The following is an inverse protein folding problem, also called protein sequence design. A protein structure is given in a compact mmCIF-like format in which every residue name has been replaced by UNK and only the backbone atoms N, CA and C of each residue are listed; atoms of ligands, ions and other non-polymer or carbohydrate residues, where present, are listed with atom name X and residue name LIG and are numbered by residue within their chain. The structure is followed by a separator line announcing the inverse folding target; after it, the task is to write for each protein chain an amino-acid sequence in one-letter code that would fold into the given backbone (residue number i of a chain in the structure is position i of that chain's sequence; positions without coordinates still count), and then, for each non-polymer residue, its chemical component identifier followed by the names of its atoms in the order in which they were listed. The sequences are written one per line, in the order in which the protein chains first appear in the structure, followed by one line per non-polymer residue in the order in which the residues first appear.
data_IF_869626840684
#
_entry.id   IF_869626840684
#
_cell.length_a   1.000
_cell.length_b   1.000
_cell.length_c   1.000
_cell.angle_alpha   90.00
_cell.angle_beta   90.00
_cell.angle_gamma   90.00
#
_symmetry.space_group_name_H-M   'P 1'
#
loop_
_entity.id
_entity.type
_entity.pdbx_description
1 polymer ?
#
# COMPACT_ATOMS: atom_id res chain seq x y z
N UNK A 1 -107.73 51.55 -13.63
CA UNK A 1 -107.33 49.75 -13.14
C UNK A 1 -107.94 49.53 -14.71
N UNK A 2 -106.49 48.71 -15.31
CA UNK A 2 -107.17 47.65 -16.44
C UNK A 2 -107.77 46.88 -16.40
N UNK A 3 -109.11 46.82 -16.54
CA UNK A 3 -110.24 46.04 -16.76
C UNK A 3 -110.34 44.52 -16.73
N UNK A 4 -108.99 44.79 -17.89
CA UNK A 4 -108.79 42.89 -18.30
C UNK A 4 -107.54 42.79 -18.73
N UNK A 5 -107.10 42.00 -18.55
CA UNK A 5 -105.46 41.16 -19.12
C UNK A 5 -105.98 40.03 -19.90
N UNK A 6 -105.85 39.66 -21.37
CA UNK A 6 -105.58 38.29 -22.30
C UNK A 6 -104.49 38.48 -22.82
N UNK A 7 -104.50 36.66 -22.19
CA UNK A 7 -103.08 36.26 -23.15
C UNK A 7 -103.15 35.53 -23.70
N UNK A 8 -103.25 35.10 -24.97
CA UNK A 8 -103.43 33.91 -26.08
C UNK A 8 -102.38 33.48 -26.59
N UNK A 9 -101.89 32.00 -26.58
CA UNK A 9 -102.92 31.19 -25.99
C UNK A 9 -102.65 31.06 -24.30
N UNK A 10 -103.53 31.07 -23.47
CA UNK A 10 -103.94 30.99 -22.18
C UNK A 10 -103.17 29.80 -21.65
N UNK A 11 -102.84 28.19 -22.85
CA UNK A 11 -101.97 27.36 -22.12
C UNK A 11 -100.79 26.66 -23.37
N UNK A 12 -99.32 26.68 -23.30
CA UNK A 12 -98.59 26.27 -24.14
C UNK A 12 -98.10 25.21 -23.54
N UNK A 13 -97.63 24.54 -24.43
CA UNK A 13 -97.19 23.12 -24.55
C UNK A 13 -95.78 23.02 -25.51
N UNK A 14 -94.56 22.78 -24.95
CA UNK A 14 -93.41 23.47 -25.67
C UNK A 14 -92.89 21.77 -25.49
N UNK A 15 -92.36 21.73 -26.97
CA UNK A 15 -91.28 20.13 -27.23
C UNK A 15 -89.90 20.66 -27.19
N UNK A 16 -89.21 19.98 -26.72
CA UNK A 16 -87.35 20.49 -26.51
C UNK A 16 -87.01 21.21 -28.48
N UNK A 17 -86.69 21.96 -28.28
CA UNK A 17 -86.73 22.99 -29.77
C UNK A 17 -87.04 23.82 -30.40
N UNK A 18 -88.61 23.51 -29.63
CA UNK A 18 -89.69 24.31 -30.23
C UNK A 18 -89.63 26.35 -29.96
N UNK A 19 -89.89 26.89 -30.39
CA UNK A 19 -90.25 28.48 -30.55
C UNK A 19 -91.88 28.74 -30.35
N UNK A 20 -92.54 29.24 -29.58
CA UNK A 20 -93.65 30.07 -29.87
C UNK A 20 -93.88 31.33 -28.89
N UNK A 21 -94.50 32.12 -30.04
CA UNK A 21 -94.53 33.74 -29.49
C UNK A 21 -96.42 33.79 -28.80
N UNK A 22 -96.90 34.75 -27.67
CA UNK A 22 -97.39 34.75 -26.66
C UNK A 22 -97.91 36.49 -26.86
N UNK A 23 -99.00 36.52 -27.51
CA UNK A 23 -99.98 37.57 -27.83
C UNK A 23 -100.65 38.56 -26.50
N UNK A 24 -100.25 39.42 -26.19
CA UNK A 24 -100.36 40.15 -24.63
C UNK A 24 -101.59 41.54 -24.66
N UNK A 25 -102.84 40.95 -24.64
CA UNK A 25 -103.06 42.13 -25.22
C UNK A 25 -103.96 42.68 -23.70
N UNK A 26 -104.13 44.32 -23.29
CA UNK A 26 -104.53 45.29 -22.37
C UNK A 26 -105.29 45.98 -23.32
N UNK A 27 -106.86 46.17 -22.12
CA UNK A 27 -107.69 47.09 -23.31
C UNK A 27 -108.04 48.12 -21.55
N UNK A 28 -108.16 49.08 -22.11
CA UNK A 28 -108.42 50.21 -23.20
C UNK A 28 -106.82 50.18 -23.56
N UNK A 29 -106.52 50.85 -24.49
CA UNK A 29 -105.00 51.46 -25.53
C UNK A 29 -104.30 52.55 -25.20
N UNK A 30 -104.99 53.17 -24.45
CA UNK A 30 -104.16 54.34 -23.74
C UNK A 30 -103.52 54.79 -22.90
N UNK A 31 -102.27 54.35 -23.12
CA UNK A 31 -100.82 54.33 -21.95
C UNK A 31 -99.83 53.38 -22.28
N UNK A 32 -98.95 53.51 -22.48
CA UNK A 32 -97.48 52.78 -22.72
C UNK A 32 -97.66 52.40 -20.52
N UNK A 33 -97.35 50.62 -20.98
CA UNK A 33 -96.86 50.30 -19.71
C UNK A 33 -96.10 49.46 -20.15
N UNK A 34 -94.90 49.13 -19.35
CA UNK A 34 -93.74 47.87 -19.48
C UNK A 34 -94.37 46.35 -18.73
N UNK A 35 -94.26 45.35 -19.00
CA UNK A 35 -94.35 44.04 -18.84
C UNK A 35 -93.10 43.16 -18.74
N UNK A 36 -92.97 42.75 -17.54
CA UNK A 36 -92.19 41.55 -17.46
C UNK A 36 -93.02 40.28 -17.21
N UNK A 37 -93.28 39.58 -18.45
CA UNK A 37 -93.35 37.85 -18.33
C UNK A 37 -92.41 37.53 -17.44
N UNK A 38 -92.71 36.52 -16.49
CA UNK A 38 -91.81 35.63 -15.39
C UNK A 38 -92.71 33.97 -15.83
N UNK A 39 -91.89 33.35 -15.98
CA UNK A 39 -91.42 31.95 -16.27
C UNK A 39 -92.07 31.49 -14.79
N UNK A 40 -93.11 30.84 -14.22
CA UNK A 40 -93.76 30.42 -13.08
C UNK A 40 -93.06 29.44 -12.75
N UNK A 41 -92.33 28.55 -13.80
CA UNK A 41 -91.52 26.98 -13.27
C UNK A 41 -90.30 27.07 -14.36
N UNK A 42 -89.58 27.61 -13.47
CA UNK A 42 -88.25 27.79 -14.42
C UNK A 42 -87.13 26.77 -14.19
N UNK A 43 -87.77 25.05 -13.81
CA UNK A 43 -87.18 24.06 -14.85
C UNK A 43 -86.96 23.36 -15.93
N UNK A 44 -88.59 24.18 -16.63
CA UNK A 44 -88.40 23.56 -18.02
C UNK A 44 -87.68 25.05 -19.20
N UNK A 45 -87.00 26.11 -19.04
CA UNK A 45 -86.70 26.33 -19.79
C UNK A 45 -85.67 27.38 -19.20
N UNK A 46 -84.49 27.89 -20.01
CA UNK A 46 -83.53 28.89 -19.33
C UNK A 46 -83.71 30.34 -20.24
N UNK A 47 -83.55 30.92 -20.18
CA UNK A 47 -82.82 32.38 -21.45
C UNK A 47 -81.48 31.80 -20.95
N UNK A 48 -81.71 32.28 -23.15
CA UNK A 48 -79.88 31.92 -23.20
C UNK A 48 -78.78 32.57 -22.55
N UNK A 49 -78.59 32.18 -21.48
CA UNK A 49 -76.95 32.28 -20.83
C UNK A 49 -75.91 32.28 -22.44
N UNK A 50 -74.99 32.88 -22.30
CA UNK A 50 -73.99 32.42 -23.32
C UNK A 50 -73.27 31.54 -23.40
N UNK A 51 -73.42 30.38 -24.24
CA UNK A 51 -72.43 29.69 -24.58
C UNK A 51 -70.95 29.72 -23.69
N UNK A 52 -70.45 28.90 -23.07
CA UNK A 52 -69.59 28.89 -22.28
C UNK A 52 -68.37 29.10 -23.49
N UNK A 53 -67.53 29.37 -23.61
CA UNK A 53 -66.63 29.27 -24.90
C UNK A 53 -65.96 28.15 -24.60
N UNK A 54 -65.60 27.63 -25.83
CA UNK A 54 -64.73 25.67 -25.84
C UNK A 54 -64.05 26.10 -24.48
N UNK A 55 -63.81 25.39 -23.53
CA UNK A 55 -62.49 25.68 -23.00
C UNK A 55 -61.38 25.18 -23.85
N UNK A 56 -60.28 26.17 -23.56
CA UNK A 56 -58.98 25.89 -24.18
C UNK A 56 -58.32 24.19 -24.13
N UNK A 57 -58.54 24.18 -25.90
CA UNK A 57 -58.02 23.00 -25.46
C UNK A 57 -56.40 22.49 -24.65
N UNK A 58 -56.33 20.74 -24.24
CA UNK A 58 -55.26 21.63 -22.99
C UNK A 58 -53.38 21.31 -24.20
N UNK A 59 -52.54 21.93 -23.69
CA UNK A 59 -51.76 22.04 -24.38
C UNK A 59 -50.37 20.59 -23.58
N UNK A 60 -50.28 20.03 -25.19
CA UNK A 60 -49.60 18.77 -24.79
C UNK A 60 -48.35 18.97 -24.83
N UNK A 61 -47.23 18.10 -23.91
CA UNK A 61 -46.39 17.97 -23.95
C UNK A 61 -45.43 17.54 -25.82
N UNK A 62 -44.30 17.84 -26.25
CA UNK A 62 -44.56 17.84 -27.46
C UNK A 62 -42.54 16.78 -27.32
N UNK A 63 -41.74 17.18 -26.19
CA UNK A 63 -40.39 17.07 -26.12
C UNK A 63 -40.15 17.39 -24.44
N UNK A 64 -38.69 16.52 -24.43
CA UNK A 64 -37.89 16.70 -23.52
C UNK A 64 -36.41 16.24 -23.85
N UNK A 65 -35.91 17.58 -23.29
CA UNK A 65 -34.33 17.50 -23.51
C UNK A 65 -33.29 17.60 -21.87
N UNK A 66 -32.41 17.24 -21.89
CA UNK A 66 -31.47 17.22 -20.73
C UNK A 66 -30.06 18.26 -21.12
N UNK A 67 -29.42 19.22 -19.81
CA UNK A 67 -28.38 19.60 -20.26
C UNK A 67 -27.22 19.30 -20.93
N UNK A 68 -27.26 17.79 -20.37
CA UNK A 68 -26.37 16.70 -21.01
C UNK A 68 -26.41 15.70 -21.09
N UNK A 69 -25.90 14.66 -22.28
CA UNK A 69 -26.01 13.13 -22.53
C UNK A 69 -25.37 12.21 -22.01
N UNK A 70 -24.01 12.58 -21.54
CA UNK A 70 -23.03 12.04 -20.57
C UNK A 70 -22.34 12.04 -19.63
N UNK A 71 -22.02 12.07 -18.70
CA UNK A 71 -20.86 12.49 -17.77
C UNK A 71 -20.15 11.29 -17.19
N UNK A 72 -18.98 11.76 -16.27
CA UNK A 72 -18.32 10.84 -15.67
C UNK A 72 -17.74 11.06 -14.33
N UNK A 73 -17.89 10.44 -13.14
CA UNK A 73 -17.49 10.99 -11.91
C UNK A 73 -17.12 10.05 -10.90
N UNK A 74 -16.91 10.45 -9.59
CA UNK A 74 -16.36 9.46 -8.46
C UNK A 74 -17.61 9.19 -7.58
N UNK A 75 -17.38 7.71 -7.20
CA UNK A 75 -18.49 7.47 -6.12
C UNK A 75 -18.37 8.58 -5.10
N UNK A 76 -19.51 8.91 -4.31
CA UNK A 76 -19.53 9.51 -3.25
C UNK A 76 -20.00 11.18 -3.57
N UNK A 77 -19.57 11.27 -4.75
CA UNK A 77 -20.40 12.93 -5.52
C UNK A 77 -21.45 12.87 -6.05
N UNK A 78 -21.91 14.04 -6.41
CA UNK A 78 -23.31 14.46 -6.71
C UNK A 78 -23.61 15.00 -8.35
N UNK A 79 -23.88 14.84 -9.05
CA UNK A 79 -24.23 15.59 -10.45
C UNK A 79 -25.84 15.80 -10.52
N UNK A 80 -26.17 17.30 -10.94
CA UNK A 80 -27.40 17.60 -10.56
C UNK A 80 -27.72 17.94 -12.43
N UNK A 81 -28.84 17.12 -13.06
CA UNK A 81 -29.09 17.21 -14.34
C UNK A 81 -30.65 17.90 -14.66
N UNK A 82 -30.58 19.01 -15.20
CA UNK A 82 -31.43 19.75 -15.99
C UNK A 82 -32.51 19.55 -16.53
N UNK A 83 -33.82 18.84 -16.57
CA UNK A 83 -34.54 18.62 -18.09
C UNK A 83 -35.41 19.84 -18.52
N UNK A 84 -35.53 19.92 -19.53
CA UNK A 84 -36.59 21.03 -20.34
C UNK A 84 -37.78 20.13 -21.10
N UNK A 85 -38.36 20.70 -20.60
CA UNK A 85 -40.01 20.72 -21.74
C UNK A 85 -40.43 21.32 -22.61
N UNK A 86 -40.68 20.74 -23.94
CA UNK A 86 -41.48 21.48 -24.47
C UNK A 86 -42.66 21.00 -24.98
N UNK A 87 -43.87 22.39 -25.45
CA UNK A 87 -43.35 23.64 -25.12
C UNK A 87 -43.34 23.95 -23.69
N UNK A 88 -42.82 25.57 -23.24
CA UNK A 88 -42.33 25.59 -21.69
C UNK A 88 -43.95 26.18 -21.33
N UNK A 89 -45.04 26.32 -21.85
CA UNK A 89 -46.18 26.64 -21.65
C UNK A 89 -47.20 25.21 -21.38
N UNK A 90 -46.69 23.98 -21.34
CA UNK A 90 -47.52 22.54 -21.61
C UNK A 90 -48.22 23.02 -20.38
N UNK A 91 -49.61 21.68 -20.41
CA UNK A 91 -50.08 22.27 -19.45
C UNK A 91 -50.21 21.13 -18.10
N UNK A 92 -49.46 19.88 -18.48
CA UNK A 92 -48.77 19.00 -17.89
C UNK A 92 -46.86 18.74 -18.19
N UNK A 93 -46.21 19.70 -17.34
CA UNK A 93 -44.16 19.69 -17.28
C UNK A 93 -43.84 18.76 -16.45
N UNK A 94 -44.68 18.30 -15.77
CA UNK A 94 -44.04 17.02 -14.69
C UNK A 94 -43.22 16.45 -15.50
N UNK A 95 -41.87 16.46 -14.50
CA UNK A 95 -40.73 15.38 -15.27
C UNK A 95 -40.44 14.63 -14.09
N UNK A 96 -40.73 13.37 -14.41
CA UNK A 96 -40.27 11.86 -13.59
C UNK A 96 -38.81 11.70 -14.04
N UNK A 97 -37.99 10.85 -13.00
CA UNK A 97 -36.81 10.45 -12.90
C UNK A 97 -36.77 9.34 -12.42
N UNK A 98 -35.79 8.17 -13.62
CA UNK A 98 -35.65 6.77 -13.24
C UNK A 98 -34.24 6.47 -13.36
N UNK A 99 -33.30 5.78 -12.68
CA UNK A 99 -32.20 4.58 -13.04
C UNK A 99 -32.03 3.86 -13.16
N UNK A 100 -31.16 3.15 -14.16
CA UNK A 100 -31.74 1.79 -14.81
C UNK A 100 -30.65 0.91 -13.55
N UNK A 101 -29.55 1.46 -13.04
CA UNK A 101 -28.87 1.32 -11.99
C UNK A 101 -28.85 2.08 -10.60
N UNK A 102 -29.17 1.21 -10.06
CA UNK A 102 -29.59 2.81 -8.89
C UNK A 102 -28.37 2.30 -7.92
N UNK A 103 -27.90 0.97 -7.90
CA UNK A 103 -27.01 1.17 -6.97
C UNK A 103 -25.74 1.54 -7.25
N UNK A 104 -25.71 2.26 -8.64
CA UNK A 104 -24.35 2.77 -9.47
C UNK A 104 -24.65 4.42 -9.25
N UNK A 105 -25.90 4.78 -9.76
CA UNK A 105 -26.17 6.26 -9.41
C UNK A 105 -27.62 6.35 -9.38
N UNK A 106 -27.98 6.97 -8.84
CA UNK A 106 -29.41 6.96 -8.00
C UNK A 106 -29.68 8.61 -8.79
N UNK A 107 -31.23 8.58 -9.02
CA UNK A 107 -31.54 10.23 -9.30
C UNK A 107 -32.68 10.53 -8.34
N UNK A 108 -32.96 11.49 -7.95
CA UNK A 108 -33.94 12.59 -7.11
C UNK A 108 -35.00 12.36 -7.83
N UNK A 109 -36.59 12.72 -7.44
CA UNK A 109 -37.26 13.54 -7.89
C UNK A 109 -36.77 14.79 -8.89
N UNK A 110 -36.07 15.76 -8.01
CA UNK A 110 -35.55 16.84 -8.65
C UNK A 110 -34.35 17.10 -9.55
N UNK A 111 -34.28 15.78 -10.29
CA UNK A 111 -32.80 15.49 -11.24
C UNK A 111 -31.34 15.34 -10.27
N UNK A 112 -31.46 15.22 -9.03
CA UNK A 112 -29.95 15.36 -7.92
C UNK A 112 -29.51 14.00 -8.22
N UNK A 113 -28.23 13.41 -9.11
CA UNK A 113 -28.06 12.13 -9.53
C UNK A 113 -26.91 12.23 -8.14
N UNK A 114 -26.81 11.09 -7.74
CA UNK A 114 -26.00 10.30 -6.71
C UNK A 114 -24.98 9.46 -7.19
N UNK A 115 -24.07 9.63 -6.80
CA UNK A 115 -23.01 8.77 -7.44
C UNK A 115 -22.36 7.64 -6.37
N UNK A 116 -22.70 6.28 -6.35
CA UNK A 116 -22.97 5.46 -5.36
C UNK A 116 -21.57 4.69 -5.25
N UNK A 117 -21.60 3.48 -6.64
CA UNK A 117 -20.49 2.59 -7.11
C UNK A 117 -20.23 2.85 -7.87
N UNK A 118 -18.59 2.34 -8.48
CA UNK A 118 -18.38 2.41 -9.65
C UNK A 118 -18.76 1.44 -10.76
N UNK A 119 -19.38 2.06 -11.91
CA UNK A 119 -19.97 0.98 -12.48
C UNK A 119 -20.46 2.29 -14.23
N UNK A 120 -21.96 1.84 -14.52
CA UNK A 120 -22.64 2.23 -15.40
C UNK A 120 -23.75 2.57 -15.58
N UNK A 121 -24.67 3.90 -15.20
CA UNK A 121 -25.99 3.77 -15.19
C UNK A 121 -26.15 4.77 -16.20
N UNK A 122 -27.43 4.44 -16.51
CA UNK A 122 -28.36 5.97 -17.47
C UNK A 122 -29.86 6.31 -16.29
N UNK A 123 -29.61 7.43 -16.75
CA UNK A 123 -30.57 8.77 -15.85
C UNK A 123 -31.04 8.34 -17.04
N UNK A 124 -32.93 8.37 -16.76
CA UNK A 124 -34.18 9.08 -18.12
C UNK A 124 -34.70 9.71 -17.12
N UNK A 125 -34.79 10.98 -17.84
CA UNK A 125 -36.07 11.96 -17.26
C UNK A 125 -37.63 11.70 -18.51
N UNK A 126 -38.66 11.87 -18.29
CA UNK A 126 -39.69 11.70 -18.78
C UNK A 126 -40.53 12.26 -18.62
N UNK A 127 -41.68 12.94 -19.63
CA UNK A 127 -42.45 13.85 -19.42
C UNK A 127 -43.66 14.02 -20.34
N UNK A 128 -44.67 13.51 -20.30
CA UNK A 128 -45.81 13.11 -20.97
C UNK A 128 -45.67 12.14 -22.46
N UNK A 129 -44.74 11.63 -21.76
CA UNK A 129 -44.66 10.44 -23.15
C UNK A 129 -43.35 10.51 -23.55
N UNK A 130 -42.77 11.50 -23.52
CA UNK A 130 -41.52 11.46 -24.43
C UNK A 130 -40.40 11.26 -23.33
N UNK A 131 -38.87 11.12 -23.69
CA UNK A 131 -37.85 10.70 -22.60
C UNK A 131 -36.58 11.26 -23.73
N UNK A 132 -35.26 11.57 -22.62
CA UNK A 132 -34.16 12.13 -22.49
C UNK A 132 -33.79 11.41 -21.32
N UNK A 133 -31.94 11.36 -21.79
CA UNK A 133 -30.94 10.10 -21.27
C UNK A 133 -29.93 10.76 -21.49
N UNK A 134 -29.01 10.07 -20.19
CA UNK A 134 -27.74 10.51 -19.58
C UNK A 134 -27.14 9.30 -19.04
N UNK A 135 -25.75 9.17 -19.64
CA UNK A 135 -24.96 7.98 -19.80
C UNK A 135 -23.96 8.68 -18.76
N UNK A 136 -23.71 7.78 -17.44
CA UNK A 136 -22.74 7.95 -15.89
C UNK A 136 -22.60 7.02 -16.10
N UNK A 137 -20.91 7.66 -15.83
CA UNK A 137 -20.16 6.36 -15.29
C UNK A 137 -19.48 6.71 -14.16
N UNK A 138 -18.98 5.68 -13.30
CA UNK A 138 -18.76 6.22 -11.84
C UNK A 138 -17.50 5.17 -11.81
N UNK A 139 -16.71 6.26 -11.31
CA UNK A 139 -15.38 5.57 -11.12
C UNK A 139 -15.30 5.34 -9.45
N UNK A 140 -14.43 4.11 -9.06
CA UNK A 140 -14.58 4.45 -7.59
C UNK A 140 -13.43 5.53 -6.96
N UNK A 141 -13.76 5.76 -5.76
CA UNK A 141 -13.13 6.43 -4.76
C UNK A 141 -12.18 5.95 -4.17
N UNK A 142 -10.63 6.77 -4.80
CA UNK A 142 -9.54 6.36 -4.27
C UNK A 142 -9.15 6.68 -2.91
N UNK A 143 -8.66 5.62 -1.98
CA UNK A 143 -8.37 6.23 -0.63
C UNK A 143 -6.84 6.21 -0.74
N UNK A 144 -5.69 7.56 -0.98
CA UNK A 144 -4.76 7.86 -0.80
C UNK A 144 -3.68 6.92 0.38
N UNK A 145 -2.77 6.21 0.12
CA UNK A 145 -1.49 5.91 1.41
C UNK A 145 -1.34 7.14 1.99
N UNK A 146 -1.74 7.06 3.69
CA UNK A 146 -1.04 8.24 4.36
C UNK A 146 0.63 8.00 5.06
N UNK A 147 0.84 6.53 5.51
CA UNK A 147 1.90 6.69 5.75
C UNK A 147 2.71 5.37 5.56
N UNK A 148 4.08 5.23 5.95
CA UNK A 148 4.76 3.86 5.40
C UNK A 148 5.61 4.03 7.02
N UNK A 149 5.45 2.96 7.54
CA UNK A 149 6.82 2.82 8.80
C UNK A 149 7.04 1.45 8.20
N UNK A 150 8.66 1.12 8.13
CA UNK A 150 9.49 -0.16 8.14
C UNK A 150 9.74 -0.66 9.83
N UNK A 151 9.91 -1.75 10.01
CA UNK A 151 10.33 -2.07 11.45
C UNK A 151 10.94 -3.74 11.11
N UNK A 152 12.31 -4.06 12.00
CA UNK A 152 12.30 -5.38 12.32
C UNK A 152 12.01 -6.06 13.49
N UNK A 153 12.45 -7.31 13.03
CA UNK A 153 11.97 -8.31 14.39
C UNK A 153 12.77 -7.89 15.60
N UNK A 154 11.79 -7.19 16.82
CA UNK A 154 12.64 -7.11 17.97
C UNK A 154 13.13 -5.57 18.21
N UNK A 155 13.20 -5.10 16.86
CA UNK A 155 13.93 -3.74 16.63
C UNK A 155 15.65 -4.17 16.68
N UNK A 156 15.75 -4.87 15.75
CA UNK A 156 17.35 -5.80 15.23
C UNK A 156 17.49 -4.66 14.20
N UNK A 157 19.21 -3.92 14.70
CA UNK A 157 19.65 -3.02 13.56
C UNK A 157 20.77 -3.45 13.33
N UNK A 158 21.43 -4.42 13.72
CA UNK A 158 22.48 -5.19 13.08
C UNK A 158 22.37 -6.31 12.66
N UNK A 159 23.22 -6.96 11.45
CA UNK A 159 23.22 -8.06 10.87
C UNK A 159 25.31 -8.30 10.31
N UNK A 160 25.01 -9.92 10.46
CA UNK A 160 26.36 -9.93 9.90
C UNK A 160 26.35 -9.90 8.75
N UNK A 161 27.84 -9.66 8.02
CA UNK A 161 28.00 -10.15 6.37
C UNK A 161 27.13 -11.66 6.36
N UNK A 162 26.68 -12.06 5.05
CA UNK A 162 26.12 -13.40 4.76
C UNK A 162 24.66 -13.39 5.77
N UNK A 163 24.75 -13.16 6.45
CA UNK A 163 23.47 -12.99 7.39
C UNK A 163 22.23 -12.42 6.50
N UNK A 164 21.01 -12.97 7.05
CA UNK A 164 19.65 -12.23 6.80
C UNK A 164 19.09 -11.70 7.93
N UNK A 165 18.22 -10.68 7.51
CA UNK A 165 16.91 -9.69 7.98
C UNK A 165 16.43 -9.60 7.08
N UNK A 166 14.47 -10.33 8.13
CA UNK A 166 13.20 -9.81 7.54
C UNK A 166 12.80 -8.61 7.92
N UNK A 167 12.56 -7.79 7.14
CA UNK A 167 11.87 -6.35 7.35
C UNK A 167 10.05 -6.80 7.34
N UNK A 168 9.79 -5.69 7.92
CA UNK A 168 8.33 -5.44 7.87
C UNK A 168 7.84 -4.03 7.19
N UNK A 169 6.92 -3.78 6.22
CA UNK A 169 6.31 -2.43 6.35
C UNK A 169 5.09 -2.57 6.38
N UNK A 170 4.31 -1.86 7.20
CA UNK A 170 3.06 -0.91 7.67
C UNK A 170 2.66 -0.17 6.74
N UNK A 171 2.00 -0.43 5.49
CA UNK A 171 1.05 0.66 5.22
C UNK A 171 -0.31 1.59 6.31
N UNK A 172 -0.64 2.62 5.72
CA UNK A 172 -1.95 3.06 6.60
C UNK A 172 -2.53 4.51 5.50
N UNK A 173 -3.65 4.69 5.54
CA UNK A 173 -4.78 3.40 6.36
C UNK A 173 -4.73 2.27 5.51
N UNK A 174 -5.59 1.70 6.45
CA UNK A 174 -5.54 0.02 6.26
C UNK A 174 -6.42 -0.58 4.88
N UNK A 175 -7.13 0.51 4.59
CA UNK A 175 -8.28 0.86 3.19
C UNK A 175 -7.60 1.60 2.19
N UNK A 176 -6.23 1.83 2.13
CA UNK A 176 -5.44 2.65 0.98
C UNK A 176 -5.66 1.76 -0.32
N UNK A 177 -6.12 2.13 -1.14
CA UNK A 177 -6.28 1.88 -2.79
C UNK A 177 -4.98 1.33 -3.30
N UNK A 178 -3.55 1.83 -3.11
CA UNK A 178 -2.56 0.74 -3.39
C UNK A 178 -1.82 0.91 -2.25
N UNK A 179 -1.46 -0.31 -1.91
CA UNK A 179 -0.73 -0.64 -1.19
C UNK A 179 0.86 -1.28 -1.03
N UNK A 180 0.97 -1.66 -2.51
CA UNK A 180 1.93 -2.33 -2.84
C UNK A 180 3.20 -1.67 -2.57
N UNK A 181 4.06 -2.31 -1.86
CA UNK A 181 4.98 -2.14 -1.50
C UNK A 181 6.55 -2.37 -2.46
N UNK A 182 6.97 -1.46 -2.90
CA UNK A 182 8.67 -2.11 -2.95
C UNK A 182 9.73 -1.43 -2.19
N UNK A 183 10.86 -2.02 -2.77
CA UNK A 183 11.86 -1.74 -1.28
C UNK A 183 12.77 -1.75 -2.10
N UNK A 184 13.86 -0.97 -1.36
CA UNK A 184 15.13 -0.91 -1.95
C UNK A 184 16.28 -0.54 -0.64
N UNK A 185 17.45 -0.72 -1.81
CA UNK A 185 18.40 -0.89 -0.06
C UNK A 185 19.82 0.17 -0.89
N UNK A 186 20.46 1.16 0.01
CA UNK A 186 21.62 1.80 -0.24
C UNK A 186 22.75 2.22 0.94
N UNK A 187 23.70 2.01 0.68
CA UNK A 187 24.58 1.66 -0.25
C UNK A 187 24.04 -0.22 -0.83
N UNK A 188 23.65 -1.17 -1.96
CA UNK A 188 23.75 -1.89 -2.34
C UNK A 188 25.20 -3.24 -1.95
N UNK A 189 26.38 -2.06 -2.04
CA UNK A 189 27.19 -2.84 -1.61
C UNK A 189 27.52 -3.27 -0.46
N UNK A 190 26.85 -2.57 0.68
CA UNK A 190 26.65 -2.71 1.91
C UNK A 190 25.52 -3.97 2.05
N UNK A 191 24.78 -4.22 1.88
CA UNK A 191 23.58 -4.99 1.82
C UNK A 191 22.42 -4.88 0.78
N UNK A 192 21.77 -5.69 -0.02
CA UNK A 192 20.93 -6.03 -0.93
C UNK A 192 19.69 -6.05 0.08
N UNK A 193 17.94 -5.92 -0.47
CA UNK A 193 16.58 -6.21 -0.26
C UNK A 193 16.07 -6.99 -1.31
N UNK A 194 15.09 -8.47 -0.99
CA UNK A 194 14.38 -8.78 -1.90
C UNK A 194 13.20 -7.74 -1.62
N UNK A 195 12.09 -8.36 -3.44
CA UNK A 195 11.19 -7.80 -3.25
C UNK A 195 9.93 -8.16 -1.51
N UNK A 196 10.16 -9.17 -1.10
CA UNK A 196 9.92 -9.64 -0.04
C UNK A 196 10.55 -8.44 1.39
N UNK A 197 11.61 -7.95 1.37
CA UNK A 197 11.46 -7.00 2.38
C UNK A 197 12.87 -7.81 3.30
N UNK A 198 13.31 -8.93 2.58
CA UNK A 198 14.04 -9.54 2.81
C UNK A 198 15.53 -9.23 2.63
N UNK A 199 16.57 -8.68 4.12
CA UNK A 199 17.65 -7.88 3.61
C UNK A 199 19.06 -8.85 3.83
N UNK A 200 19.79 -9.04 3.75
CA UNK A 200 21.20 -9.85 3.01
C UNK A 200 22.54 -8.76 2.75
N UNK A 201 23.30 -9.22 4.02
CA UNK A 201 24.35 -8.60 4.43
C UNK A 201 25.36 -8.94 3.46
N UNK A 202 25.95 -8.25 2.64
CA UNK A 202 27.24 -8.16 1.34
C UNK A 202 29.35 -8.03 2.03
N UNK A 203 28.78 -6.55 2.70
CA UNK A 203 29.83 -6.34 2.91
C UNK A 203 30.01 -5.55 4.39
N UNK A 204 31.04 -5.17 5.16
CA UNK A 204 30.64 -4.47 6.41
C UNK A 204 30.44 -3.23 6.48
N UNK A 205 29.21 -2.36 7.16
CA UNK A 205 29.35 -1.03 7.04
C UNK A 205 27.97 -0.83 7.70
N UNK A 206 27.08 0.73 6.94
CA UNK A 206 25.59 1.08 6.95
C UNK A 206 25.24 1.07 6.07
N UNK A 207 23.43 0.69 5.89
CA UNK A 207 23.01 0.72 4.89
C UNK A 207 21.39 1.16 5.46
N UNK A 208 21.00 1.73 4.20
CA UNK A 208 19.71 2.28 4.56
C UNK A 208 18.38 1.50 3.62
N UNK A 209 17.58 0.71 4.27
CA UNK A 209 16.75 -0.25 4.00
C UNK A 209 15.37 0.60 3.77
N UNK A 210 14.78 1.04 2.00
CA UNK A 210 13.53 1.78 2.42
C UNK A 210 12.66 1.02 1.68
N UNK A 211 11.15 1.06 2.33
CA UNK A 211 10.33 1.05 1.61
C UNK A 211 9.09 1.81 1.11
N UNK A 212 8.56 1.74 -0.14
CA UNK A 212 7.89 2.80 -0.92
C UNK A 212 6.29 1.92 -1.15
N UNK A 213 5.23 3.19 -0.83
CA UNK A 213 3.82 2.63 -1.33
C UNK A 213 3.10 3.80 -1.13
N UNK A 214 2.22 3.70 -2.39
CA UNK A 214 1.32 4.99 -2.82
C UNK A 214 2.28 6.69 -2.86
N UNK A 215 3.73 6.42 -3.25
CA UNK A 215 4.44 7.44 -3.03
C UNK A 215 5.05 7.60 -1.76
N UNK A 216 4.38 7.50 -0.73
CA UNK A 216 4.79 7.34 0.53
C UNK A 216 6.72 6.40 0.52
N UNK A 217 7.36 7.11 1.73
CA UNK A 217 8.40 6.17 1.86
C UNK A 217 8.41 5.89 3.69
N UNK A 218 8.78 4.94 4.02
CA UNK A 218 9.48 4.57 4.98
C UNK A 218 10.98 3.78 5.34
N UNK A 219 11.95 4.07 6.28
CA UNK A 219 13.07 3.84 6.11
C UNK A 219 13.51 3.13 7.85
N UNK A 220 14.54 2.51 7.54
CA UNK A 220 15.01 1.32 8.74
C UNK A 220 16.39 1.50 8.47
N UNK A 221 17.66 1.94 9.16
CA UNK A 221 19.31 1.97 8.84
C UNK A 221 19.30 0.69 9.35
N UNK A 222 20.54 -0.21 8.92
CA UNK A 222 21.00 -1.24 9.47
C UNK A 222 22.44 -1.25 9.39
N UNK A 223 23.21 -1.84 10.52
CA UNK A 223 24.66 -1.90 10.69
C UNK A 223 24.97 -3.17 10.03
N UNK A 224 25.88 -3.32 9.39
CA UNK A 224 26.36 -4.87 8.98
C UNK A 224 27.40 -5.06 9.28
N UNK A 225 27.96 -5.85 10.32
CA UNK A 225 29.13 -6.14 11.01
C UNK A 225 29.77 -7.76 10.50
N UNK A 226 31.47 -7.69 10.45
CA UNK A 226 32.22 -8.60 9.82
C UNK A 226 32.13 -10.03 10.80
N UNK A 227 31.49 -10.51 10.06
CA UNK A 227 31.92 -12.21 10.81
C UNK A 227 33.57 -12.32 11.12
N UNK A 228 33.69 -12.24 12.02
CA UNK A 228 35.40 -13.02 12.22
C UNK A 228 34.96 -14.10 13.05
N UNK A 229 35.56 -15.35 11.73
CA UNK A 229 35.65 -16.51 12.49
C UNK A 229 36.88 -16.68 13.32
N UNK A 230 36.69 -16.91 14.74
CA UNK A 230 37.31 -17.22 15.57
C UNK A 230 38.07 -18.91 15.38
N UNK A 231 38.70 -18.85 14.63
CA UNK A 231 39.65 -20.18 13.64
C UNK A 231 39.92 -20.69 15.88
N UNK A 232 39.76 -22.18 15.75
CA UNK A 232 40.34 -22.71 17.11
C UNK A 232 41.87 -23.24 17.10
N UNK A 233 42.34 -22.60 18.03
CA UNK A 233 43.96 -23.06 17.90
C UNK A 233 43.87 -24.77 18.45
N UNK A 234 44.28 -24.94 17.38
CA UNK A 234 45.13 -26.72 17.38
C UNK A 234 46.05 -27.22 18.57
N UNK A 235 46.78 -26.10 18.80
CA UNK A 235 47.65 -27.01 19.94
C UNK A 235 46.88 -26.52 20.57
N UNK A 236 47.52 -27.90 22.03
CA UNK A 236 48.07 -27.85 23.29
C UNK A 236 48.41 -27.27 24.15
N UNK A 237 48.49 -26.83 25.60
CA UNK A 237 49.15 -26.54 26.11
C UNK A 237 49.99 -27.33 26.78
N UNK A 238 51.50 -27.60 27.21
CA UNK A 238 52.11 -28.17 27.76
C UNK A 238 52.12 -28.56 28.83
N UNK A 239 52.12 -29.99 28.95
CA UNK A 239 51.53 -30.73 30.22
C UNK A 239 52.40 -30.35 31.75
N UNK A 240 53.29 -29.30 31.79
CA UNK A 240 53.93 -28.95 33.08
C UNK A 240 54.26 -27.40 32.99
N UNK A 241 54.36 -26.43 33.34
CA UNK A 241 55.10 -25.22 33.16
C UNK A 241 55.50 -24.77 34.29
N UNK A 242 56.36 -23.95 34.61
CA UNK A 242 57.79 -23.50 34.05
C UNK A 242 58.35 -24.49 33.21
N UNK A 243 58.83 -24.50 32.20
CA UNK A 243 59.80 -25.34 31.85
C UNK A 243 61.49 -24.79 31.20
N UNK A 244 62.20 -25.33 31.76
CA UNK A 244 63.48 -24.71 31.81
C UNK A 244 64.65 -25.64 30.96
N UNK A 245 64.94 -25.04 29.92
CA UNK A 245 65.74 -25.90 28.70
C UNK A 245 66.89 -25.10 28.29
N UNK A 246 68.05 -25.47 28.22
CA UNK A 246 69.22 -25.11 28.23
C UNK A 246 69.28 -23.06 28.56
N UNK A 247 69.02 -22.85 29.49
CA UNK A 247 69.44 -21.72 30.36
C UNK A 247 67.68 -20.73 29.41
N UNK A 248 66.65 -21.24 28.75
CA UNK A 248 65.75 -20.70 28.52
C UNK A 248 64.47 -20.92 29.54
N UNK A 249 63.40 -20.23 30.09
CA UNK A 249 62.50 -20.57 30.47
C UNK A 249 61.27 -19.96 30.03
N UNK A 250 60.58 -21.14 29.81
CA UNK A 250 58.81 -20.40 29.11
C UNK A 250 58.29 -21.09 30.24
N UNK A 251 57.03 -19.44 30.75
CA UNK A 251 55.95 -19.94 31.78
C UNK A 251 54.50 -19.10 30.92
N UNK A 252 53.61 -19.83 31.11
CA UNK A 252 52.07 -19.73 30.96
C UNK A 252 51.67 -18.37 31.14
N UNK A 253 51.13 -17.46 30.39
CA UNK A 253 50.78 -16.05 31.07
C UNK A 253 49.40 -16.21 31.14
N UNK A 254 48.37 -17.40 31.04
CA UNK A 254 47.26 -17.87 31.24
C UNK A 254 45.74 -17.34 30.12
N UNK A 255 46.52 -16.74 29.34
CA UNK A 255 45.85 -15.94 28.32
C UNK A 255 45.81 -16.89 26.80
N UNK A 256 46.99 -18.26 26.68
CA UNK A 256 47.35 -19.10 25.32
C UNK A 256 48.35 -18.52 25.13
N UNK A 257 49.22 -17.15 25.64
CA UNK A 257 50.68 -17.19 25.06
C UNK A 257 51.56 -17.47 26.47
N UNK A 258 52.90 -17.50 26.00
CA UNK A 258 53.77 -18.21 27.09
C UNK A 258 54.65 -16.76 27.04
N UNK A 259 55.26 -16.76 27.99
CA UNK A 259 56.71 -15.87 28.31
C UNK A 259 58.01 -16.69 28.42
N UNK A 260 58.63 -16.16 27.28
CA UNK A 260 59.97 -16.71 27.03
C UNK A 260 61.04 -16.20 28.00
N UNK A 261 61.98 -16.41 28.83
CA UNK A 261 62.79 -15.81 29.29
C UNK A 261 64.19 -16.30 29.58
N UNK A 262 65.19 -15.65 29.63
CA UNK A 262 67.15 -16.19 29.42
C UNK A 262 67.72 -16.18 28.67
N UNK A 263 69.17 -16.62 28.35
CA UNK A 263 69.75 -16.78 27.12
C UNK A 263 70.13 -18.21 27.13
N UNK A 264 70.04 -18.62 25.84
CA UNK A 264 70.37 -20.48 25.35
C UNK A 264 71.90 -20.24 25.43
N UNK A 265 72.05 -21.69 25.70
CA UNK A 265 73.54 -21.85 26.26
C UNK A 265 73.80 -22.90 25.14
N UNK A 266 72.49 -23.26 24.31
CA UNK A 266 72.13 -24.12 23.45
C UNK A 266 71.25 -24.46 22.71
N UNK A 267 71.47 -25.21 21.39
CA UNK A 267 69.97 -24.97 20.69
C UNK A 267 69.04 -25.40 21.63
N UNK A 268 67.88 -24.71 22.09
CA UNK A 268 66.58 -24.92 23.50
C UNK A 268 65.21 -25.43 22.02
N UNK A 269 64.39 -26.09 22.28
CA UNK A 269 63.64 -26.60 21.97
C UNK A 269 62.02 -26.81 22.68
N UNK A 270 61.15 -26.16 22.88
CA UNK A 270 59.74 -26.29 23.42
C UNK A 270 58.30 -26.94 22.62
N UNK A 271 58.40 -27.96 23.46
CA UNK A 271 57.05 -28.83 22.27
C UNK A 271 55.86 -28.77 22.90
N UNK A 272 54.73 -28.57 21.72
CA UNK A 272 53.29 -28.37 21.58
C UNK A 272 52.54 -29.51 21.00
N UNK A 273 51.81 -30.29 21.50
CA UNK A 273 51.31 -31.22 20.56
C UNK A 273 49.76 -31.00 20.05
N UNK A 274 49.76 -30.95 18.94
CA UNK A 274 48.65 -30.81 18.31
C UNK A 274 47.19 -31.18 18.38
N UNK A 275 46.44 -31.03 18.44
CA UNK A 275 44.67 -32.20 19.00
C UNK A 275 44.49 -32.43 17.93
N UNK A 276 44.34 -33.47 17.21
CA UNK A 276 43.35 -34.81 15.99
C UNK A 276 43.36 -33.75 15.04
N UNK A 277 44.82 -33.78 13.87
CA UNK A 277 44.63 -33.37 13.23
C UNK A 277 44.74 -34.24 11.99
N UNK A 278 43.88 -33.82 11.12
CA UNK A 278 43.01 -34.48 9.59
C UNK A 278 44.00 -33.84 8.57
N UNK A 279 43.87 -34.47 7.13
CA UNK A 279 44.96 -34.43 6.08
C UNK A 279 43.53 -32.87 5.87
N UNK A 280 44.67 -31.75 5.33
CA UNK A 280 44.58 -30.46 5.07
C UNK A 280 45.16 -29.47 5.05
N UNK A 281 45.35 -28.47 4.63
CA UNK A 281 46.09 -27.29 4.92
C UNK A 281 45.80 -26.59 6.27
N UNK A 282 46.82 -25.92 6.94
CA UNK A 282 46.83 -25.28 8.45
C UNK A 282 47.83 -24.37 7.99
N UNK A 283 47.34 -23.11 9.04
CA UNK A 283 48.30 -22.09 9.11
C UNK A 283 48.96 -21.98 10.18
N UNK A 284 49.96 -21.84 10.61
CA UNK A 284 50.99 -21.74 11.94
C UNK A 284 51.19 -19.89 11.67
N UNK A 285 51.07 -19.19 12.99
CA UNK A 285 51.14 -18.16 13.45
C UNK A 285 51.95 -17.73 15.08
N UNK A 286 52.65 -16.50 14.91
CA UNK A 286 52.92 -16.13 16.30
C UNK A 286 53.15 -14.72 16.56
N UNK A 287 52.52 -14.00 17.11
CA UNK A 287 52.50 -12.64 17.85
C UNK A 287 53.82 -11.85 17.71
N UNK A 288 55.00 -12.84 17.33
CA UNK A 288 56.48 -12.10 17.62
C UNK A 288 57.05 -12.62 16.13
N UNK A 289 57.46 -11.31 15.50
CA UNK A 289 57.69 -11.31 14.05
C UNK A 289 59.31 -11.39 13.84
N UNK A 290 60.15 -11.57 15.13
CA UNK A 290 61.19 -11.22 14.42
C UNK A 290 61.97 -12.94 15.05
N UNK A 291 61.23 -13.58 15.29
CA UNK A 291 61.67 -14.76 16.13
C UNK A 291 61.47 -16.11 15.23
N UNK A 292 62.06 -15.89 13.78
CA UNK A 292 62.18 -17.08 13.10
C UNK A 292 63.01 -16.99 11.80
N UNK A 293 64.11 -16.84 12.10
CA UNK A 293 65.40 -16.47 11.43
C UNK A 293 66.98 -17.73 12.46
N UNK A 294 67.31 -18.38 11.36
CA UNK A 294 67.83 -19.64 11.38
C UNK A 294 69.46 -18.92 11.74
N UNK A 295 69.43 -17.10 12.46
CA UNK A 295 70.62 -16.57 12.82
C UNK A 295 69.96 -16.03 14.83
N UNK A 296 69.25 -15.89 15.05
CA UNK A 296 68.22 -15.84 16.05
C UNK A 296 67.24 -16.30 16.71
N UNK A 297 66.39 -16.65 16.40
CA UNK A 297 65.03 -16.87 16.58
C UNK A 297 64.11 -18.44 16.28
N UNK A 298 63.16 -18.33 17.53
CA UNK A 298 61.85 -19.76 17.45
C UNK A 298 61.52 -20.23 16.24
N UNK A 299 62.20 -21.22 16.13
CA UNK A 299 61.64 -22.38 15.01
C UNK A 299 60.30 -23.08 15.23
N UNK A 300 59.44 -23.18 14.61
CA UNK A 300 58.67 -24.23 14.61
C UNK A 300 58.89 -25.37 13.55
N UNK A 301 58.87 -26.84 14.30
CA UNK A 301 58.89 -28.59 13.42
C UNK A 301 57.64 -29.22 13.43
N UNK A 302 57.46 -29.86 12.31
CA UNK A 302 56.40 -30.65 12.49
C UNK A 302 57.14 -31.76 11.91
N UNK A 303 57.45 -33.19 12.56
CA UNK A 303 57.78 -34.47 11.54
C UNK A 303 56.69 -34.51 11.05
N UNK A 304 56.64 -34.77 9.30
CA UNK A 304 56.94 -36.20 9.11
C UNK A 304 58.24 -35.89 8.07
N UNK A 305 59.36 -36.89 8.03
CA UNK A 305 60.39 -37.32 7.21
C UNK A 305 60.14 -36.47 5.31
N UNK A 306 61.13 -35.01 5.09
CA UNK A 306 61.00 -33.84 4.25
C UNK A 306 60.25 -33.04 4.69
N UNK A 307 60.78 -31.80 5.18
CA UNK A 307 61.47 -31.01 4.77
C UNK A 307 61.89 -29.57 5.33
N UNK A 308 62.78 -28.63 5.21
CA UNK A 308 63.39 -27.56 5.11
C UNK A 308 62.47 -26.77 5.48
N UNK A 309 61.88 -25.41 6.13
CA UNK A 309 60.86 -24.59 5.68
C UNK A 309 62.21 -23.60 6.76
N UNK A 310 61.86 -22.05 5.73
CA UNK A 310 62.54 -20.76 5.62
C UNK A 310 61.48 -20.27 5.95
N UNK A 311 60.95 -18.99 6.87
CA UNK A 311 60.35 -17.95 7.08
C UNK A 311 59.15 -17.98 7.73
N UNK A 312 58.33 -16.68 8.33
CA UNK A 312 56.80 -17.15 9.03
C UNK A 312 56.09 -16.47 8.45
N UNK A 313 54.72 -17.02 9.21
CA UNK A 313 53.64 -17.12 8.14
C UNK A 313 53.74 -18.75 7.51
N UNK A 314 53.69 -19.53 7.93
CA UNK A 314 53.72 -21.04 7.43
C UNK A 314 52.32 -21.39 7.36
N UNK A 315 51.69 -21.54 5.81
CA UNK A 315 50.67 -22.37 5.22
C UNK A 315 51.57 -22.62 4.50
N UNK A 316 51.21 -24.46 5.29
CA UNK A 316 51.13 -25.74 4.55
C UNK A 316 49.95 -26.83 4.48
N UNK A 317 50.10 -27.38 3.36
CA UNK A 317 49.42 -28.74 3.18
C UNK A 317 50.17 -29.97 3.81
N UNK A 318 49.07 -30.62 4.38
CA UNK A 318 49.71 -31.57 5.92
C UNK A 318 48.63 -33.01 5.36
N UNK A 319 49.48 -34.23 4.99
CA UNK A 319 49.03 -35.27 4.55
C UNK A 319 49.20 -36.47 5.24
N UNK A 320 49.56 -36.07 5.99
CA UNK A 320 49.90 -37.46 7.58
C UNK A 320 48.66 -37.45 8.97
N UNK A 321 48.69 -38.52 9.06
CA UNK A 321 47.95 -38.86 10.26
C UNK A 321 48.10 -39.29 11.86
N UNK A 322 49.71 -39.29 11.81
CA UNK A 322 50.33 -39.58 13.17
C UNK A 322 51.47 -38.95 13.46
N UNK A 323 51.39 -38.37 14.85
CA UNK A 323 52.01 -37.45 15.63
C UNK A 323 52.41 -36.21 15.11
N UNK A 324 52.06 -34.63 15.49
CA UNK A 324 52.29 -33.97 14.70
C UNK A 324 52.63 -33.17 15.96
N UNK A 325 54.10 -32.74 16.57
CA UNK A 325 54.03 -31.95 17.54
C UNK A 325 54.46 -30.35 16.28
N UNK A 326 54.49 -29.03 16.97
CA UNK A 326 54.72 -27.74 16.84
C UNK A 326 55.62 -27.52 17.95
N UNK A 327 57.00 -26.96 18.15
CA UNK A 327 58.27 -26.65 19.00
C UNK A 327 58.29 -25.36 18.44
N UNK A 328 58.76 -24.39 19.51
CA UNK A 328 59.21 -23.26 20.04
C UNK A 328 61.09 -23.43 19.93
N UNK A 329 61.79 -22.87 19.02
CA UNK A 329 63.21 -23.18 18.84
C UNK A 329 64.22 -22.15 19.15
N UNK A 330 64.81 -21.80 19.99
CA UNK A 330 65.67 -20.49 20.80
C UNK A 330 67.17 -21.19 20.18
N UNK A 331 67.88 -20.84 19.52
CA UNK A 331 69.76 -20.73 18.94
C UNK A 331 70.32 -20.49 19.60
N UNK A 332 71.33 -20.93 19.73
CA UNK A 332 72.24 -21.01 21.09
C UNK A 332 72.78 -19.52 20.62
N UNK A 333 73.19 -18.97 22.03
CA UNK A 333 73.86 -17.91 22.27
C UNK A 333 72.76 -16.65 22.21
N UNK A 334 71.42 -17.06 21.87
CA UNK A 334 70.00 -15.90 21.76
C UNK A 334 69.67 -15.52 23.51
N UNK A 335 69.43 -14.35 22.90
CA UNK A 335 69.09 -13.98 24.78
C UNK A 335 67.80 -13.22 24.51
N UNK A 336 66.50 -13.52 25.29
CA UNK A 336 64.70 -13.83 24.95
C UNK A 336 64.56 -13.19 26.20
N UNK A 337 63.42 -12.19 25.97
CA UNK A 337 62.66 -11.79 27.12
C UNK A 337 61.44 -11.55 26.15
N UNK A 338 60.34 -12.09 26.09
CA UNK A 338 59.32 -11.98 24.74
C UNK A 338 58.29 -12.59 25.47
N UNK A 339 57.03 -12.04 24.90
CA UNK A 339 55.89 -13.31 24.66
C UNK A 339 55.40 -13.71 23.36
N UNK A 340 54.97 -14.62 23.46
CA UNK A 340 54.76 -15.53 22.07
C UNK A 340 53.12 -16.24 22.26
N UNK A 341 52.14 -16.27 21.25
CA UNK A 341 51.14 -16.67 21.31
C UNK A 341 50.93 -17.68 20.47
N UNK A 342 51.51 -19.27 19.72
CA UNK A 342 51.55 -20.20 19.05
C UNK A 342 49.74 -20.44 19.02
N UNK A 343 49.63 -20.13 17.23
CA UNK A 343 48.25 -20.36 17.10
C UNK A 343 48.68 -21.31 16.24
N UNK A 344 47.80 -22.77 16.34
CA UNK A 344 47.47 -23.24 14.71
C UNK A 344 46.47 -23.58 14.48
N UNK A 345 45.98 -23.17 13.17
CA UNK A 345 44.50 -23.50 12.74
C UNK A 345 44.41 -23.82 11.20
N UNK A 346 43.26 -24.68 11.03
CA UNK A 346 42.76 -24.93 9.94
C UNK A 346 42.52 -24.73 9.14
N UNK A 347 43.20 -24.55 7.98
CA UNK A 347 42.17 -23.01 6.78
C UNK A 347 41.17 -24.23 6.13
N UNK A 348 40.13 -24.24 6.51
CA UNK A 348 38.62 -23.91 5.91
C UNK A 348 39.11 -23.61 4.41
N UNK A 349 38.70 -24.59 3.04
CA UNK A 349 38.14 -23.84 2.21
C UNK A 349 37.33 -22.98 1.60
#
# INVERSE_FOLDING_TARGET
MPSAIQASPDRLTLRVGESRVVEVSVLPEEASQEYTARIQDTGIAVLGGSDPSPDPSPKPVTGITLDRTSYSGVAGSTLTLHATVSPSDADDATVSWRSDATGVASVSGNGVVALRAAGRAVITASAGGYTASCAVTVTAATVSVQSVTVASPDGVTTLDVNGTLQLSATVLPVDATDRTVTWSASPTTVATVSRSGLVTGVEAGTVTVTATAGGRTGSLTLTVRAVTVERENLLTTPPSLPLTANGVTMSANGDGSYHLKGTATAWTGFAFTAKQMSAGTYSLKSSSANLLSNTGGIGFWVRPDELDARRGNVTREYTSTWWQNAQISVNAGTSIDTDVTPRLTREDD
#
